data_IF_622006321515
#
_entry.id   IF_622006321515
#
_cell.length_a   1.000
_cell.length_b   1.000
_cell.length_c   1.000
_cell.angle_alpha   90.00
_cell.angle_beta   90.00
_cell.angle_gamma   90.00
#
_symmetry.space_group_name_H-M   'P 1'
#
loop_
_entity.id
_entity.type
_entity.pdbx_description
1 polymer ?
#
# COMPACT_ATOMS: atom_id res chain seq x y z
N UNK A 1 -2.23 -20.91 -5.59
CA UNK A 1 -2.10 -19.97 -4.15
C UNK A 1 -1.34 -18.63 -4.25
N UNK A 2 -1.72 -17.67 -3.41
CA UNK A 2 -1.09 -16.35 -2.86
C UNK A 2 0.18 -16.34 -1.96
N UNK A 3 1.57 -15.97 -2.10
CA UNK A 3 2.10 -16.14 -1.25
C UNK A 3 2.47 -14.46 -0.67
N UNK A 4 2.92 -14.22 0.30
CA UNK A 4 2.72 -12.75 0.91
C UNK A 4 4.47 -12.29 0.88
N UNK A 5 4.66 -11.15 0.44
CA UNK A 5 5.99 -10.29 0.04
C UNK A 5 6.32 -9.84 0.84
N UNK A 6 5.27 -8.72 1.18
CA UNK A 6 5.21 -7.53 2.30
C UNK A 6 3.66 -6.94 2.65
N UNK A 7 4.01 -6.56 3.86
CA UNK A 7 2.55 -5.77 4.33
C UNK A 7 3.17 -4.81 4.47
N UNK A 8 2.11 -4.12 4.41
CA UNK A 8 2.28 -2.06 4.63
C UNK A 8 1.69 -2.33 5.68
N UNK A 9 2.72 -1.70 6.82
CA UNK A 9 2.64 -1.78 8.18
C UNK A 9 2.06 -0.45 8.58
N UNK A 10 1.51 -0.34 9.23
CA UNK A 10 1.16 0.97 10.40
C UNK A 10 2.51 1.21 11.77
N UNK A 11 2.14 2.28 12.27
CA UNK A 11 3.20 2.47 13.28
C UNK A 11 3.16 1.47 14.70
N UNK A 12 4.02 0.93 15.08
CA UNK A 12 4.12 -0.06 16.63
C UNK A 12 5.01 0.82 17.75
N UNK A 13 3.98 0.61 18.70
CA UNK A 13 4.87 1.40 20.22
C UNK A 13 6.06 0.61 20.41
N UNK A 14 6.16 -0.68 20.20
CA UNK A 14 7.33 -1.86 20.34
C UNK A 14 8.42 -1.65 19.52
N UNK A 15 7.73 -0.89 18.70
CA UNK A 15 9.20 -0.98 16.99
C UNK A 15 9.75 0.48 16.66
N UNK A 16 8.98 1.26 16.89
CA UNK A 16 9.19 2.92 16.43
C UNK A 16 7.75 3.46 16.08
N UNK A 17 7.79 4.57 16.41
CA UNK A 17 6.42 5.36 17.01
C UNK A 17 6.54 6.64 15.67
N UNK A 18 7.44 6.86 14.85
CA UNK A 18 7.87 8.07 13.75
C UNK A 18 7.27 7.80 12.92
N UNK A 19 5.86 8.20 12.49
CA UNK A 19 4.61 7.51 12.12
C UNK A 19 5.01 7.89 10.22
N UNK A 20 5.90 8.89 9.99
CA UNK A 20 6.62 9.45 8.82
C UNK A 20 7.30 8.61 8.21
N UNK A 21 7.73 7.34 8.77
CA UNK A 21 8.14 6.07 8.23
C UNK A 21 7.89 5.44 7.34
N UNK A 22 6.15 5.10 8.18
CA UNK A 22 5.08 4.28 7.91
C UNK A 22 4.26 4.66 6.59
N UNK A 23 3.80 6.18 6.98
CA UNK A 23 2.88 6.56 6.25
C UNK A 23 2.79 8.49 5.84
N UNK A 24 2.24 8.74 5.28
CA UNK A 24 2.34 11.05 5.33
C UNK A 24 0.39 10.93 4.94
N UNK A 25 -0.11 11.48 5.67
CA UNK A 25 -1.67 11.81 5.53
C UNK A 25 -1.48 13.32 5.73
N UNK A 26 -2.59 14.14 5.11
CA UNK A 26 -3.23 15.07 5.13
C UNK A 26 -4.52 15.21 6.38
N UNK A 27 -4.65 15.11 7.73
CA UNK A 27 -5.12 15.19 8.43
C UNK A 27 -6.22 14.03 8.78
N UNK A 28 -5.22 12.76 8.63
CA UNK A 28 -5.61 11.86 8.85
C UNK A 28 -4.82 11.40 10.12
N UNK A 29 -5.26 10.55 11.53
CA UNK A 29 -4.79 10.31 12.91
C UNK A 29 -5.54 8.73 12.80
N UNK A 30 -3.48 8.50 13.56
CA UNK A 30 -3.50 7.56 13.65
C UNK A 30 -4.19 7.24 15.10
N UNK A 31 -4.52 5.80 15.19
CA UNK A 31 -5.23 5.00 16.42
C UNK A 31 -4.17 4.01 17.07
N UNK A 32 -3.49 4.29 18.11
CA UNK A 32 -2.20 3.30 18.87
C UNK A 32 -3.17 1.95 19.27
N UNK A 33 -4.23 2.82 20.03
CA UNK A 33 -5.27 1.61 20.39
C UNK A 33 -5.58 0.58 19.23
N UNK A 34 -6.27 1.00 18.53
CA UNK A 34 -7.05 0.37 17.16
C UNK A 34 -5.95 -0.59 16.47
N UNK A 35 -5.27 0.09 16.45
CA UNK A 35 -3.78 -0.12 15.34
C UNK A 35 -3.90 0.30 14.23
N UNK A 36 -4.88 1.47 13.99
CA UNK A 36 -5.60 1.58 12.24
C UNK A 36 -5.41 3.29 12.12
N UNK A 37 -5.35 3.73 10.56
CA UNK A 37 -5.52 4.93 10.74
C UNK A 37 -6.53 5.61 9.91
N UNK A 38 -7.03 6.10 10.27
CA UNK A 38 -8.28 7.03 10.41
C UNK A 38 -8.18 8.32 8.82
N UNK A 39 -8.70 7.89 8.08
CA UNK A 39 -8.88 9.57 7.18
C UNK A 39 -10.12 9.67 6.48
N UNK A 40 -10.04 10.94 7.12
CA UNK A 40 -11.26 11.60 6.69
C UNK A 40 -11.65 12.26 5.53
N UNK A 41 -12.82 12.00 5.04
CA UNK A 41 -13.32 12.61 3.65
C UNK A 41 -11.91 13.66 2.96
N UNK A 42 -12.05 13.53 1.52
CA UNK A 42 -11.17 13.84 0.94
C UNK A 42 -10.24 14.35 0.90
N UNK A 43 -9.29 13.18 2.21
CA UNK A 43 -7.82 13.34 2.29
C UNK A 43 -7.00 12.18 1.89
N UNK A 44 -5.81 12.00 1.93
CA UNK A 44 -5.04 11.48 1.14
C UNK A 44 -3.96 10.81 2.34
N UNK A 45 -4.05 8.99 1.98
CA UNK A 45 -2.84 8.71 3.32
C UNK A 45 -1.93 8.16 1.96
N UNK A 46 -0.65 8.04 1.98
CA UNK A 46 0.24 8.06 1.27
C UNK A 46 1.62 7.35 2.09
N UNK A 47 1.73 6.04 1.16
CA UNK A 47 2.81 4.87 1.75
C UNK A 47 4.39 4.84 1.48
N UNK A 48 4.47 5.78 0.43
CA UNK A 48 5.98 6.02 0.15
C UNK A 48 6.88 6.60 0.77
N UNK A 49 6.71 5.75 1.70
CA UNK A 49 8.03 5.82 3.54
C UNK A 49 8.54 4.31 3.08
N UNK A 50 9.55 4.71 4.28
CA UNK A 50 11.01 3.88 4.43
C UNK A 50 10.18 2.39 4.64
N UNK A 51 9.75 2.32 5.16
CA UNK A 51 8.89 0.60 5.79
C UNK A 51 8.07 0.39 4.51
N UNK A 52 7.27 0.93 4.10
CA UNK A 52 5.88 0.68 3.15
C UNK A 52 6.08 0.69 1.57
N UNK A 53 7.37 1.06 1.08
CA UNK A 53 7.92 1.41 -0.28
C UNK A 53 8.31 0.03 -0.45
N UNK A 54 7.79 -0.45 -1.55
CA UNK A 54 8.26 -1.89 -2.30
C UNK A 54 9.49 -2.00 -3.26
N UNK A 55 10.62 -2.62 -2.70
CA UNK A 55 11.80 -2.66 -3.58
C UNK A 55 11.46 -3.68 -4.88
N UNK A 56 10.99 -3.31 -6.21
CA UNK A 56 11.29 -4.25 -6.81
C UNK A 56 12.60 -4.60 -7.54
N UNK A 57 13.59 -3.79 -7.86
CA UNK A 57 14.88 -4.46 -8.13
C UNK A 57 15.02 -5.64 -7.11
N UNK A 58 15.29 -5.19 -5.84
CA UNK A 58 15.51 -6.76 -4.74
C UNK A 58 14.88 -7.66 -4.93
N UNK A 59 13.52 -7.60 -5.28
CA UNK A 59 12.94 -8.92 -5.86
C UNK A 59 13.26 -9.32 -7.02
N UNK A 60 13.25 -8.39 -7.93
CA UNK A 60 13.69 -9.00 -9.37
C UNK A 60 15.05 -9.51 -9.12
N UNK A 61 15.76 -9.06 -8.66
CA UNK A 61 17.16 -9.70 -8.59
C UNK A 61 17.86 -11.05 -8.19
N UNK A 62 16.74 -11.10 -7.04
CA UNK A 62 17.12 -12.11 -6.23
C UNK A 62 16.08 -13.45 -5.95
N UNK A 63 15.17 -13.10 -6.83
CA UNK A 63 13.61 -14.44 -6.93
C UNK A 63 13.57 -14.18 -8.04
N UNK A 64 12.46 -15.10 -8.48
CA UNK A 64 11.40 -15.24 -9.55
C UNK A 64 10.41 -14.68 -9.96
N UNK A 65 10.06 -13.40 -9.31
CA UNK A 65 9.24 -12.57 -9.27
C UNK A 65 8.38 -12.42 -10.42
N UNK A 66 7.03 -13.15 -10.77
CA UNK A 66 6.60 -12.77 -12.26
C UNK A 66 5.19 -11.96 -12.33
N UNK A 67 4.93 -12.21 -11.26
CA UNK A 67 3.35 -11.56 -10.62
C UNK A 67 3.23 -10.52 -9.09
N UNK A 68 2.70 -9.68 -9.54
CA UNK A 68 2.53 -9.18 -8.38
C UNK A 68 0.93 -8.44 -8.43
N UNK A 69 0.61 -8.86 -6.24
CA UNK A 69 -0.70 -8.27 -6.52
C UNK A 69 -1.09 -7.69 -4.98
N UNK A 70 -1.86 -6.92 -4.98
CA UNK A 70 -2.24 -5.84 -3.77
C UNK A 70 -3.66 -6.18 -3.56
N UNK A 71 -3.54 -6.53 -1.83
CA UNK A 71 -4.63 -6.88 -1.40
C UNK A 71 -4.53 -5.82 -0.67
N UNK A 72 -5.86 -5.31 0.09
CA UNK A 72 -6.07 -3.89 0.68
C UNK A 72 -7.07 -4.47 1.66
N UNK A 73 -6.98 -3.60 2.60
CA UNK A 73 -7.63 -3.65 4.28
C UNK A 73 -7.95 -2.16 4.80
N UNK A 74 -8.89 -2.07 3.90
CA UNK A 74 -9.86 -0.36 4.59
C UNK A 74 -11.01 -0.73 4.03
N UNK A 75 -12.03 0.08 5.33
CA UNK A 75 -13.24 0.05 5.77
C UNK A 75 -13.61 1.86 5.52
N UNK A 76 -14.32 1.72 4.12
CA UNK A 76 -14.36 2.98 3.10
C UNK A 76 -15.30 2.84 1.88
N UNK A 77 -15.19 4.21 1.65
CA UNK A 77 -15.13 4.31 -0.05
C UNK A 77 -13.79 5.51 -0.45
N UNK A 78 -13.39 5.17 -1.55
CA UNK A 78 -12.29 6.08 -2.22
C UNK A 78 -11.61 5.53 -3.41
N UNK A 79 -10.17 6.21 -3.64
CA UNK A 79 -9.50 5.42 -4.85
C UNK A 79 -8.37 4.58 -4.51
N UNK A 80 -8.06 3.86 -5.12
CA UNK A 80 -6.38 3.51 -4.66
C UNK A 80 -5.79 3.48 -5.35
N UNK A 81 -4.65 4.02 -5.86
CA UNK A 81 -3.77 4.53 -6.47
C UNK A 81 -2.44 3.37 -6.54
N UNK A 82 -1.80 2.53 -7.28
CA UNK A 82 -0.52 1.79 -7.23
C UNK A 82 0.48 2.64 -7.72
N UNK A 83 1.37 3.36 -7.31
CA UNK A 83 2.08 4.27 -8.25
C UNK A 83 4.10 3.36 -8.61
N UNK A 84 4.84 3.66 -9.20
CA UNK A 84 5.82 3.34 -8.88
C UNK A 84 6.96 4.93 -9.14
N UNK A 85 8.00 5.11 -8.41
CA UNK A 85 9.13 5.62 -8.42
C UNK A 85 10.17 5.53 -8.77
N UNK A 86 10.92 5.99 -9.95
CA UNK A 86 12.41 5.76 -10.45
C UNK A 86 12.68 6.97 -10.90
N UNK A 87 14.48 7.43 -10.14
CA UNK A 87 15.11 8.48 -10.63
C UNK A 87 13.98 9.84 -10.32
N UNK A 88 13.00 9.64 -9.44
CA UNK A 88 12.32 11.22 -9.09
C UNK A 88 10.82 10.91 -10.21
N UNK A 89 11.06 10.19 -10.92
CA UNK A 89 9.71 10.27 -11.93
C UNK A 89 8.70 9.26 -11.10
N UNK A 90 7.47 9.60 -11.54
CA UNK A 90 6.46 9.00 -11.10
C UNK A 90 5.19 8.66 -12.10
N UNK A 91 4.71 7.16 -12.17
CA UNK A 91 4.19 6.60 -12.68
C UNK A 91 2.84 6.28 -12.32
N UNK A 92 1.98 6.23 -12.44
CA UNK A 92 0.66 5.50 -12.04
C UNK A 92 0.82 3.77 -12.59
N UNK A 93 0.58 2.89 -11.41
CA UNK A 93 0.22 1.42 -12.40
C UNK A 93 -0.58 1.09 -12.51
N UNK A 94 -2.00 1.38 -11.79
CA UNK A 94 -3.07 1.03 -11.00
C UNK A 94 -3.89 2.00 -10.73
N UNK A 95 -4.99 2.05 -11.08
CA UNK A 95 -5.76 2.95 -10.16
C UNK A 95 -7.38 2.12 -10.01
N UNK A 96 -7.82 1.93 -9.23
CA UNK A 96 -9.08 1.54 -8.56
C UNK A 96 -10.10 2.53 -8.05
N UNK A 97 -11.42 2.64 -8.45
CA UNK A 97 -12.35 2.89 -7.42
C UNK A 97 -12.61 1.77 -6.47
N UNK A 98 -12.18 1.90 -4.92
CA UNK A 98 -12.83 1.00 -4.20
C UNK A 98 -13.79 1.22 -2.97
N UNK A 99 -14.22 0.18 -2.52
CA UNK A 99 -15.87 0.72 -1.58
C UNK A 99 -15.60 -0.90 -1.08
N UNK A 100 -15.03 -0.69 0.21
CA UNK A 100 -15.44 -1.93 1.13
C UNK A 100 -16.05 -1.59 2.96
N UNK A 101 -17.08 -2.40 2.57
CA UNK A 101 -17.54 -2.22 4.08
C UNK A 101 -16.96 -3.57 5.07
N UNK A 102 -16.09 -4.93 4.87
CA UNK A 102 -15.29 -5.37 5.20
C UNK A 102 -13.51 -4.75 5.37
N UNK A 103 -12.66 -5.93 6.04
CA UNK A 103 -11.71 -5.69 6.10
C UNK A 103 -10.86 -5.99 5.15
N UNK A 104 -11.10 -7.10 4.03
CA UNK A 104 -10.45 -7.67 2.93
C UNK A 104 -10.89 -7.78 1.90
N UNK A 105 -10.31 -7.45 1.13
CA UNK A 105 -10.41 -7.22 -0.45
C UNK A 105 -9.84 -8.57 -1.18
N UNK A 106 -10.74 -8.63 -2.10
CA UNK A 106 -10.15 -9.94 -3.56
C UNK A 106 -8.47 -8.77 -3.91
N UNK A 107 -7.59 -9.68 -4.62
CA UNK A 107 -6.26 -9.58 -4.86
C UNK A 107 -6.94 -8.82 -6.04
N UNK A 108 -5.71 -7.40 -6.26
CA UNK A 108 -5.81 -6.99 -7.80
C UNK A 108 -4.38 -7.22 -8.25
N UNK A 109 -4.26 -6.77 -9.38
CA UNK A 109 -3.04 -7.22 -10.17
C UNK A 109 -2.28 -6.14 -10.48
N UNK A 110 -1.36 -6.36 -10.38
CA UNK A 110 -0.36 -4.85 -10.50
C UNK A 110 0.98 -5.71 -11.78
N UNK A 111 0.59 -4.66 -13.14
CA UNK A 111 1.61 -4.87 -14.03
C UNK A 111 3.05 -4.68 -13.65
N UNK A 112 3.77 -5.74 -13.46
CA UNK A 112 5.33 -5.24 -13.71
C UNK A 112 6.44 -5.75 -14.60
N UNK A 113 5.90 -6.17 -15.86
CA UNK A 113 6.64 -6.77 -16.65
C UNK A 113 8.11 -6.13 -17.10
N UNK A 114 7.08 -4.16 -17.30
CA UNK A 114 8.47 -3.35 -17.81
C UNK A 114 9.14 -2.27 -16.88
N UNK A 115 9.18 -2.96 -15.31
CA UNK A 115 9.55 -2.38 -14.39
C UNK A 115 10.64 -3.12 -13.67
N UNK A 116 11.55 -2.47 -13.36
CA UNK A 116 13.38 -3.48 -13.47
C UNK A 116 14.06 -2.41 -12.15
N UNK A 117 13.57 -1.34 -12.25
CA UNK A 117 14.42 -0.52 -10.64
C UNK A 117 12.74 0.37 -10.00
N UNK A 118 13.70 1.34 -9.09
CA UNK A 118 12.68 2.09 -8.24
C UNK A 118 11.93 0.79 -7.29
N UNK A 119 10.89 2.05 -6.57
CA UNK A 119 9.82 1.53 -5.30
C UNK A 119 8.54 1.42 -5.72
N UNK A 120 7.48 0.44 -5.66
CA UNK A 120 6.39 0.08 -5.54
C UNK A 120 5.57 1.38 -4.29
N UNK A 121 4.47 1.65 -4.54
CA UNK A 121 3.85 1.67 -3.04
C UNK A 121 2.08 2.66 -3.62
N UNK A 122 1.42 2.31 -2.71
CA UNK A 122 0.03 2.37 -2.29
C UNK A 122 0.13 4.19 -2.15
N UNK A 123 -1.22 4.79 -2.42
CA UNK A 123 -1.93 5.89 -2.58
C UNK A 123 -2.89 5.29 -1.64
N UNK A 124 -3.54 6.18 -1.00
CA UNK A 124 -5.52 5.57 -0.50
C UNK A 124 -6.16 7.61 -0.38
N UNK A 125 -6.98 7.66 -1.35
CA UNK A 125 -7.65 8.73 -1.64
C UNK A 125 -9.27 8.44 -1.32
N UNK A 126 -9.46 9.28 -0.07
CA UNK A 126 -10.68 8.55 0.30
C UNK A 126 -12.27 9.87 -0.02
N UNK A 127 -13.40 9.05 -0.16
CA UNK A 127 -14.50 9.71 -0.79
C UNK A 127 -15.30 9.89 0.47
N UNK A 128 -15.06 9.38 1.26
CA UNK A 128 -15.40 9.21 2.81
C UNK A 128 -14.60 8.81 4.00
N UNK A 129 -14.88 9.18 5.09
CA UNK A 129 -14.17 8.75 5.98
C UNK A 129 -14.03 7.27 6.40
N UNK A 130 -12.78 6.61 6.35
CA UNK A 130 -11.89 5.85 6.04
C UNK A 130 -11.11 5.35 7.15
N UNK A 131 -11.40 3.59 7.51
CA UNK A 131 -10.45 3.53 8.60
C UNK A 131 -9.44 2.36 7.62
N UNK A 132 -8.39 2.69 7.79
CA UNK A 132 -7.04 2.00 7.23
C UNK A 132 -6.56 0.56 8.06
N UNK A 133 -6.42 -0.20 7.61
CA UNK A 133 -5.68 -1.39 8.73
C UNK A 133 -4.24 -1.70 7.90
N UNK A 134 -4.36 -1.55 6.68
CA UNK A 134 -3.32 -1.82 5.90
C UNK A 134 -3.52 -2.65 4.48
N UNK A 135 -2.26 -2.90 3.92
CA UNK A 135 -2.29 -3.60 2.73
C UNK A 135 -1.17 -5.07 2.53
N UNK A 136 -1.32 -5.31 1.68
CA UNK A 136 -0.09 -6.74 1.29
C UNK A 136 -0.13 -6.88 0.22
N UNK A 137 1.52 -6.92 -0.57
CA UNK A 137 1.93 -7.41 -1.81
C UNK A 137 2.28 -8.95 -1.51
N UNK A 138 1.42 -9.42 -2.36
CA UNK A 138 1.33 -10.85 -2.89
C UNK A 138 1.87 -10.99 -4.45
N UNK A 139 2.33 -12.46 -4.16
CA UNK A 139 2.67 -12.70 -5.56
C UNK A 139 2.03 -14.39 -5.54
N UNK A 140 1.82 -14.79 -6.66
CA UNK A 140 1.32 -15.87 -7.11
C UNK A 140 2.44 -17.13 -7.60
N UNK A 141 2.93 -18.36 -6.92
CA UNK A 141 3.40 -19.31 -7.76
C UNK A 141 2.45 -19.43 -8.72
N UNK A 142 3.43 -20.20 -10.34
CA UNK A 142 2.89 -20.95 -11.63
C UNK A 142 3.16 -22.49 -11.54
#
# INVERSE_FOLDING_TARGET
MYFLLQKVILPNIDLCTEEQLYFRTQGGKYNYTSRNLLVPRHKVAYFDTFFNAFSIKKWKKYTTLTSLFLRVNIIGRGTITVRHKENGVIRVLKQIDFKSSCNISDEIEIDISKINFGYIYVEWQSDEDSVLNGFEFLTKDH
#
